data_IF_750424883276
#
_entry.id   IF_750424883276
#
_cell.length_a   1.000
_cell.length_b   1.000
_cell.length_c   1.000
_cell.angle_alpha   90.00
_cell.angle_beta   90.00
_cell.angle_gamma   90.00
#
_symmetry.space_group_name_H-M   'P 1'
#
loop_
_entity.id
_entity.type
_entity.pdbx_description
1 polymer ?
#
# COMPACT_ATOMS: atom_id res chain seq x y z
N UNK A 1 3.16 14.30 12.25
CA UNK A 1 2.57 13.52 13.08
C UNK A 1 1.47 12.59 12.30
N UNK A 2 1.89 11.32 12.98
CA UNK A 2 0.64 10.61 12.26
C UNK A 2 -1.02 10.52 13.41
N UNK A 3 -1.85 10.28 12.73
CA UNK A 3 -3.45 10.00 13.30
C UNK A 3 -3.09 8.68 14.75
N UNK A 4 -3.33 9.08 15.89
CA UNK A 4 -3.29 7.96 17.14
C UNK A 4 -4.01 6.67 16.70
N UNK A 5 -4.26 5.30 16.96
CA UNK A 5 -4.67 4.49 16.45
C UNK A 5 -5.78 4.36 17.45
N UNK A 6 -7.04 4.02 17.89
CA UNK A 6 -8.37 3.72 18.88
C UNK A 6 -7.71 2.72 19.71
N UNK A 7 -7.53 1.73 18.96
CA UNK A 7 -7.58 0.50 19.74
C UNK A 7 -6.22 -0.20 19.79
N UNK A 8 -5.33 -0.63 20.81
CA UNK A 8 -4.00 -1.15 20.76
C UNK A 8 -3.82 -2.54 20.21
N UNK A 9 -2.79 -2.42 19.12
CA UNK A 9 -2.46 -3.91 18.21
C UNK A 9 -1.33 -4.19 18.93
N UNK A 10 -1.69 -5.17 19.88
CA UNK A 10 -0.50 -5.68 20.24
C UNK A 10 0.47 -7.19 19.93
N UNK A 11 0.11 -7.75 21.04
CA UNK A 11 0.38 -9.58 20.29
C UNK A 11 -0.57 -10.03 19.22
N UNK A 12 -0.37 -11.04 18.10
CA UNK A 12 -1.73 -11.56 17.18
C UNK A 12 -2.49 -10.64 16.70
N UNK A 13 -1.65 -9.29 16.67
CA UNK A 13 -1.91 -8.44 15.75
C UNK A 13 -1.38 -8.29 14.38
N UNK A 14 -1.77 -8.02 13.56
CA UNK A 14 -1.37 -7.81 11.46
C UNK A 14 -1.52 -6.45 11.13
N UNK A 15 -0.64 -6.21 10.51
CA UNK A 15 -0.79 -4.94 9.53
C UNK A 15 -0.51 -5.04 8.13
N UNK A 16 -1.23 -4.79 6.85
CA UNK A 16 -1.07 -5.21 5.47
C UNK A 16 -1.38 -3.88 4.78
N UNK A 17 -0.37 -3.79 3.54
CA UNK A 17 -0.16 -2.54 3.28
C UNK A 17 -1.74 -3.19 1.95
N UNK A 18 -2.89 -2.16 1.68
CA UNK A 18 -3.94 -2.24 0.67
C UNK A 18 -3.71 -1.99 -0.94
N UNK A 19 -4.10 -2.47 -1.53
CA UNK A 19 -4.41 -2.22 -3.10
C UNK A 19 -4.28 -0.63 -2.90
N UNK A 20 -5.39 0.21 -2.03
CA UNK A 20 -5.62 1.65 -2.46
C UNK A 20 -4.62 2.21 -2.09
N UNK A 21 -3.67 1.63 -1.61
CA UNK A 21 -2.44 2.53 -0.62
C UNK A 21 -2.42 2.97 0.73
N UNK A 22 -3.73 2.48 1.06
CA UNK A 22 -4.07 2.62 2.96
C UNK A 22 -3.81 1.26 3.33
N UNK A 23 -3.45 0.99 5.02
CA UNK A 23 -3.03 0.02 5.97
C UNK A 23 -4.12 -0.35 6.63
N UNK A 24 -4.36 -1.77 6.15
CA UNK A 24 -5.21 -2.36 7.28
C UNK A 24 -4.33 -2.67 8.15
N UNK A 25 -5.27 -2.38 9.28
CA UNK A 25 -4.56 -2.85 11.18
C UNK A 25 -5.58 -3.78 11.63
N UNK A 26 -5.51 -4.59 12.15
CA UNK A 26 -6.25 -5.90 12.74
C UNK A 26 -5.63 -6.88 13.80
N UNK A 27 -6.65 -7.45 14.68
CA UNK A 27 -6.52 -8.14 15.58
C UNK A 27 -6.01 -7.82 16.70
N UNK A 28 -5.34 -9.02 18.09
CA UNK A 28 -4.78 -8.06 18.70
C UNK A 28 -5.61 -9.12 19.82
N UNK A 29 -4.78 -10.29 20.55
CA UNK A 29 -5.41 -11.02 21.98
C UNK A 29 -5.16 -12.38 21.63
N UNK A 30 -6.43 -13.30 21.45
CA UNK A 30 -6.91 -14.33 21.12
C UNK A 30 -6.70 -15.03 22.43
N UNK A 31 -6.75 -14.82 23.61
CA UNK A 31 -6.44 -15.74 24.74
C UNK A 31 -7.66 -15.89 25.56
N UNK A 32 -9.01 -16.80 24.44
CA UNK A 32 -10.37 -17.13 25.17
C UNK A 32 -11.03 -16.00 25.76
N UNK A 33 -11.60 -16.41 27.49
CA UNK A 33 -12.29 -15.15 28.11
C UNK A 33 -11.22 -13.62 28.10
N UNK A 34 -10.39 -13.87 28.02
CA UNK A 34 -9.77 -12.16 28.23
C UNK A 34 -10.41 -11.45 27.56
N UNK A 35 -10.05 -10.22 28.03
CA UNK A 35 -10.63 -8.49 27.56
C UNK A 35 -9.89 -7.73 26.75
N UNK A 36 -8.80 -8.58 25.92
CA UNK A 36 -7.69 -8.56 25.39
C UNK A 36 -8.03 -8.73 23.75
N UNK A 37 -8.91 -9.47 23.41
CA UNK A 37 -9.53 -9.83 22.32
C UNK A 37 -9.58 -8.32 21.57
N UNK A 38 -8.86 -8.57 20.04
CA UNK A 38 -9.64 -7.21 19.38
C UNK A 38 -10.59 -8.22 17.66
N UNK A 39 -11.15 -8.77 17.67
CA UNK A 39 -12.08 -9.19 16.36
C UNK A 39 -12.58 -8.00 15.67
N UNK A 40 -11.57 -6.90 15.48
CA UNK A 40 -11.85 -5.62 14.84
C UNK A 40 -10.60 -5.55 13.94
N UNK A 41 -10.56 -4.89 13.09
CA UNK A 41 -9.78 -3.80 11.94
C UNK A 41 -9.94 -1.99 12.05
N UNK A 42 -8.96 -1.39 11.84
CA UNK A 42 -8.94 -0.30 11.21
C UNK A 42 -7.87 0.05 10.03
N UNK A 43 -8.53 0.91 9.53
CA UNK A 43 -7.97 1.35 8.36
C UNK A 43 -7.17 2.55 8.23
N UNK A 44 -6.00 2.57 8.27
CA UNK A 44 -4.96 3.80 8.07
C UNK A 44 -5.07 4.85 6.80
N UNK A 45 -5.50 5.52 6.88
CA UNK A 45 -4.59 6.62 5.25
C UNK A 45 -3.89 7.74 5.65
N UNK A 46 -2.70 6.96 4.86
CA UNK A 46 -1.41 7.83 4.91
C UNK A 46 -1.76 9.38 4.32
N UNK A 47 -0.87 10.63 4.82
CA UNK A 47 -0.97 11.74 4.03
C UNK A 47 -1.02 11.70 2.75
N UNK A 48 -0.35 11.17 2.42
CA UNK A 48 -0.33 11.17 0.87
C UNK A 48 -1.71 11.03 0.10
N UNK A 49 -2.93 10.43 0.64
CA UNK A 49 -3.91 10.08 0.17
C UNK A 49 -5.18 11.53 0.03
N UNK A 50 -4.27 12.43 0.80
CA UNK A 50 -5.23 13.56 1.18
C UNK A 50 -4.58 14.73 0.50
N UNK A 51 -5.19 16.33 -0.15
CA UNK A 51 -4.94 17.06 -0.64
C UNK A 51 -4.64 18.43 0.85
N UNK A 52 -4.20 19.07 0.48
CA UNK A 52 -3.66 20.42 1.09
C UNK A 52 -4.93 20.69 2.05
N UNK A 53 -6.35 20.95 1.73
CA UNK A 53 -7.32 20.99 2.63
C UNK A 53 -7.78 19.70 3.43
N UNK A 54 -7.02 18.37 3.50
CA UNK A 54 -7.45 17.24 4.36
C UNK A 54 -8.58 16.24 3.27
N UNK A 55 -9.20 17.12 2.35
CA UNK A 55 -9.82 15.70 1.49
C UNK A 55 -8.89 14.83 0.91
N UNK A 56 -9.92 14.02 0.07
CA UNK A 56 -9.26 13.10 -0.79
C UNK A 56 -8.68 13.91 -1.92
N UNK A 57 -7.18 13.01 -1.89
CA UNK A 57 -6.66 14.03 -3.42
C UNK A 57 -7.11 13.03 -4.82
N UNK A 58 -6.83 13.64 -5.56
CA UNK A 58 -6.65 13.18 -7.17
C UNK A 58 -5.62 12.64 -7.23
N UNK A 59 -5.55 10.90 -7.31
CA UNK A 59 -5.16 10.03 -7.66
C UNK A 59 -4.78 9.94 -9.57
N UNK A 60 -3.51 9.63 -9.54
CA UNK A 60 -3.60 8.71 -11.12
C UNK A 60 -4.02 7.89 -10.97
N UNK A 61 -4.59 7.57 -12.42
CA UNK A 61 -5.19 5.99 -12.80
C UNK A 61 -4.44 5.57 -13.47
N UNK A 62 -3.78 4.11 -13.17
CA UNK A 62 -3.55 3.63 -14.75
C UNK A 62 -4.17 2.88 -15.31
N UNK A 63 -4.25 2.84 -16.81
CA UNK A 63 -5.68 2.82 -17.76
C UNK A 63 -5.04 1.75 -18.59
N UNK A 64 -4.03 1.27 -18.42
CA UNK A 64 -3.11 -0.01 -19.15
C UNK A 64 -2.01 -0.75 -18.79
N UNK A 65 -1.34 -1.49 -18.64
CA UNK A 65 0.02 -2.12 -18.20
C UNK A 65 0.21 -3.45 -18.94
N UNK A 66 1.41 -3.43 -19.24
CA UNK A 66 1.95 -5.19 -19.24
C UNK A 66 1.39 -5.84 -17.11
N UNK A 67 0.47 -6.72 -18.15
CA UNK A 67 0.17 -8.10 -17.07
C UNK A 67 1.39 -8.80 -16.14
N UNK A 68 2.44 -9.30 -16.78
CA UNK A 68 3.56 -10.27 -16.74
C UNK A 68 4.36 -9.95 -16.86
N UNK A 69 5.29 -9.88 -16.26
CA UNK A 69 7.33 -9.71 -16.72
C UNK A 69 7.61 -11.33 -16.80
N UNK A 70 8.44 -11.77 -17.03
CA UNK A 70 8.97 -12.97 -16.89
C UNK A 70 10.88 -12.78 -16.63
N UNK A 71 10.85 -14.03 -15.86
CA UNK A 71 12.45 -13.19 -15.36
C UNK A 71 13.67 -13.16 -16.60
N UNK A 72 14.34 -11.98 -16.20
CA UNK A 72 15.27 -11.65 -17.59
C UNK A 72 14.41 -10.57 -18.30
N UNK A 73 12.61 -10.21 -18.12
CA UNK A 73 12.76 -8.75 -19.02
C UNK A 73 12.72 -7.68 -17.62
N UNK A 74 13.27 -6.73 -18.46
CA UNK A 74 13.57 -5.63 -16.94
C UNK A 74 12.92 -4.69 -17.59
N UNK A 75 11.58 -4.68 -18.49
CA UNK A 75 10.74 -3.76 -18.65
C UNK A 75 9.55 -3.52 -18.93
N UNK A 76 8.53 -2.57 -18.09
CA UNK A 76 7.05 -2.92 -18.70
C UNK A 76 6.60 -1.21 -18.98
N UNK A 77 5.65 -1.59 -19.76
CA UNK A 77 4.52 -0.08 -20.13
C UNK A 77 3.75 -0.20 -19.13
N UNK A 78 3.32 0.93 -18.67
CA UNK A 78 1.79 1.74 -18.12
C UNK A 78 1.41 2.83 -18.99
N UNK A 79 0.73 2.92 -19.04
CA UNK A 79 -0.28 3.99 -19.62
C UNK A 79 -1.20 5.27 -18.46
N UNK A 80 -1.30 5.79 -17.98
CA UNK A 80 -1.40 7.14 -17.44
C UNK A 80 -1.45 7.95 -17.83
N UNK A 81 -3.13 8.39 -17.97
CA UNK A 81 -3.86 10.11 -18.77
C UNK A 81 -2.83 11.06 -17.50
N UNK A 82 -3.46 12.44 -17.99
CA UNK A 82 -3.57 13.37 -17.56
C UNK A 82 -2.56 13.73 -16.48
N UNK A 83 -1.70 13.33 -16.59
CA UNK A 83 -0.23 13.47 -15.61
C UNK A 83 0.66 14.12 -16.69
N UNK A 84 1.84 14.90 -15.68
CA UNK A 84 3.43 15.34 -16.11
C UNK A 84 3.89 13.87 -15.99
N UNK A 85 4.38 13.30 -17.05
CA UNK A 85 5.20 12.10 -16.79
C UNK A 85 6.53 12.55 -16.27
N UNK A 86 7.22 13.87 -15.65
CA UNK A 86 8.45 13.72 -15.91
C UNK A 86 8.28 13.72 -14.12
N UNK A 87 7.13 13.70 -13.40
CA UNK A 87 6.80 14.15 -12.18
C UNK A 87 6.47 11.98 -11.69
N UNK A 88 6.28 11.53 -12.20
CA UNK A 88 5.80 10.49 -11.52
C UNK A 88 6.90 9.40 -10.94
N UNK A 89 6.94 8.78 -9.94
CA UNK A 89 7.99 7.49 -9.41
C UNK A 89 7.13 6.26 -9.34
N UNK A 90 7.24 5.38 -9.90
CA UNK A 90 6.89 4.18 -9.93
C UNK A 90 7.60 3.24 -9.26
N UNK A 91 6.96 2.00 -8.31
CA UNK A 91 7.30 1.27 -7.17
C UNK A 91 6.24 0.15 -7.37
N UNK A 92 7.38 -1.17 -7.25
CA UNK A 92 6.34 -2.61 -7.31
C UNK A 92 6.11 -3.02 -6.01
N UNK A 93 5.19 -3.54 -4.90
CA UNK A 93 5.58 -3.67 -3.67
C UNK A 93 4.74 -5.18 -3.90
N UNK A 94 5.54 -6.43 -3.78
CA UNK A 94 4.99 -7.51 -3.37
C UNK A 94 3.65 -7.99 -2.56
N UNK A 95 2.25 -8.10 -2.89
CA UNK A 95 2.12 -8.83 -2.19
C UNK A 95 2.28 -9.40 -0.65
N UNK A 96 1.61 -9.37 0.49
CA UNK A 96 2.13 -10.45 1.57
C UNK A 96 0.90 -10.64 2.80
N UNK A 97 1.76 -11.61 3.28
CA UNK A 97 1.09 -12.07 4.74
C UNK A 97 1.68 -11.76 5.70
N UNK A 98 1.07 -11.28 6.68
CA UNK A 98 1.50 -10.88 8.11
C UNK A 98 0.80 -11.67 9.27
N UNK A 99 1.88 -12.22 9.78
CA UNK A 99 1.16 -13.18 11.80
C UNK A 99 2.80 -13.33 12.58
N UNK A 100 2.08 -12.33 13.97
CA UNK A 100 3.14 -12.47 14.98
C UNK A 100 4.25 -12.01 14.63
N UNK A 101 4.39 -10.87 14.16
CA UNK A 101 4.75 -9.61 13.46
C UNK A 101 5.90 -9.80 12.75
N UNK A 102 5.64 -11.13 11.96
CA UNK A 102 6.49 -11.32 10.99
C UNK A 102 5.71 -11.58 9.42
N UNK A 103 6.56 -10.68 8.62
CA UNK A 103 6.37 -10.18 7.35
C UNK A 103 7.44 -11.19 6.21
N UNK A 104 7.89 -12.03 5.75
CA UNK A 104 8.88 -12.52 5.13
C UNK A 104 8.41 -12.45 3.34
N UNK A 105 7.21 -11.66 2.71
CA UNK A 105 6.97 -11.76 1.84
C UNK A 105 7.19 -9.71 0.88
N UNK A 106 6.66 -9.13 2.00
CA UNK A 106 6.57 -7.68 1.16
C UNK A 106 7.95 -7.39 1.26
N UNK A 107 8.40 -6.73 0.00
CA UNK A 107 9.60 -5.68 -0.61
C UNK A 107 8.63 -4.62 -1.91
N UNK A 108 9.71 -3.83 -1.56
CA UNK A 108 9.38 -2.62 -2.53
C UNK A 108 10.63 -2.87 -3.32
N UNK A 109 10.31 -3.06 -4.59
CA UNK A 109 11.23 -2.55 -5.98
C UNK A 109 10.99 -1.02 -6.64
N UNK A 110 11.85 0.22 -6.34
CA UNK A 110 11.71 1.06 -7.24
C UNK A 110 12.17 0.91 -8.32
N UNK A 111 11.15 1.69 -9.32
CA UNK A 111 11.26 1.32 -10.77
C UNK A 111 12.05 3.05 -11.75
N UNK A 112 13.00 2.60 -12.45
CA UNK A 112 12.81 3.96 -12.82
C UNK A 112 12.67 4.02 -14.44
N UNK A 113 11.55 5.19 -15.02
CA UNK A 113 11.31 6.02 -16.18
C UNK A 113 12.05 5.84 -17.29
N UNK A 114 12.06 4.73 -17.82
CA UNK A 114 13.09 4.64 -19.23
C UNK A 114 13.24 5.06 -20.07
N UNK A 115 11.76 5.30 -20.63
CA UNK A 115 11.14 6.31 -21.48
C UNK A 115 10.26 7.04 -21.45
N UNK A 116 9.29 8.23 -22.28
CA UNK A 116 7.95 8.53 -22.07
C UNK A 116 7.30 8.93 -23.24
N UNK A 117 6.09 8.52 -23.55
CA UNK A 117 5.83 8.75 -25.14
C UNK A 117 4.43 9.45 -24.98
N UNK A 118 3.53 10.14 -26.04
CA UNK A 118 2.44 11.14 -25.49
C UNK A 118 2.42 11.98 -24.53
N UNK A 119 2.81 13.14 -25.49
CA UNK A 119 2.69 14.56 -24.61
C UNK A 119 1.06 15.01 -24.34
#
# INVERSE_FOLDING_TARGET
>A
MMAAMEVPRKYHSTANLLKDGSVLVAGGGVCGSCNANHPDAQIFRPPYLFNTFGSPATRPVITSSTKEIAPGQNTMTVTVPNVFANKMKFAMVRLSATTHSTNNDQRRLSLNVKSVSGS
#
